data_IF_281940276781
#
_entry.id   IF_281940276781
#
_cell.length_a   1.000
_cell.length_b   1.000
_cell.length_c   1.000
_cell.angle_alpha   90.00
_cell.angle_beta   90.00
_cell.angle_gamma   90.00
#
_symmetry.space_group_name_H-M   'P 1'
#
loop_
_entity.id
_entity.type
_entity.pdbx_description
1 polymer ?
#
# COMPACT_ATOMS: atom_id res chain seq x y z
N UNK A 1 5.58 -3.23 -12.52
CA UNK A 1 4.15 -3.74 -11.42
C UNK A 1 5.43 -4.33 -10.14
N UNK A 2 6.03 -4.94 -10.61
CA UNK A 2 6.87 -5.30 -9.34
C UNK A 2 7.73 -4.24 -8.50
N UNK A 3 8.25 -2.93 -8.99
CA UNK A 3 8.80 -2.02 -8.61
C UNK A 3 8.23 -1.08 -7.99
N UNK A 4 6.53 -0.84 -8.74
CA UNK A 4 5.50 -0.67 -7.75
C UNK A 4 5.30 -1.31 -6.52
N UNK A 5 5.30 -2.22 -6.52
CA UNK A 5 4.67 -2.84 -5.47
C UNK A 5 5.74 -3.10 -4.06
N UNK A 6 7.12 -3.00 -4.75
CA UNK A 6 8.29 -2.52 -3.55
C UNK A 6 7.83 -1.33 -3.22
N UNK A 7 7.62 0.24 -3.99
CA UNK A 7 7.20 1.11 -3.31
C UNK A 7 6.16 1.11 -2.66
N UNK A 8 5.19 0.03 -2.56
CA UNK A 8 3.72 0.48 -1.64
C UNK A 8 4.46 -0.33 -0.33
N UNK A 9 5.39 -1.14 -0.63
CA UNK A 9 5.99 -2.16 0.53
C UNK A 9 7.21 -1.37 1.02
N UNK A 10 7.93 -0.51 0.76
CA UNK A 10 8.54 0.76 1.30
C UNK A 10 7.61 1.49 2.32
N UNK A 11 6.57 1.80 1.60
CA UNK A 11 5.71 3.04 2.46
C UNK A 11 5.27 2.22 3.77
N UNK A 12 4.63 1.33 3.42
CA UNK A 12 4.42 0.06 5.16
C UNK A 12 5.50 0.06 5.79
N UNK A 13 6.54 -0.60 5.56
CA UNK A 13 7.74 -0.47 6.30
C UNK A 13 7.82 1.05 7.21
N UNK A 14 8.13 2.27 6.39
CA UNK A 14 7.85 3.54 7.06
C UNK A 14 6.79 3.50 8.19
N UNK A 15 5.71 3.45 7.47
CA UNK A 15 4.45 3.05 8.55
C UNK A 15 4.63 2.73 9.62
N UNK A 16 4.98 1.40 9.51
CA UNK A 16 5.43 0.64 11.10
C UNK A 16 6.27 1.36 11.84
N UNK A 17 7.53 1.49 10.94
CA UNK A 17 8.68 2.37 11.98
C UNK A 17 8.26 3.17 12.80
N UNK A 18 7.23 4.54 11.70
CA UNK A 18 7.60 5.50 12.50
C UNK A 18 6.19 4.98 13.44
N UNK A 19 5.76 4.00 13.56
CA UNK A 19 4.20 3.79 14.43
C UNK A 19 5.17 3.39 15.90
N UNK A 20 6.35 2.53 15.69
CA UNK A 20 6.97 1.86 16.62
C UNK A 20 8.05 2.95 17.63
N UNK A 21 8.16 3.63 16.68
CA UNK A 21 8.87 4.99 17.15
C UNK A 21 8.13 5.96 18.08
N UNK A 22 6.86 5.65 17.39
CA UNK A 22 5.62 7.03 18.41
C UNK A 22 5.77 5.99 19.77
N UNK A 23 5.31 4.50 19.79
CA UNK A 23 4.71 4.39 20.75
C UNK A 23 5.88 3.64 21.88
N UNK A 24 6.97 3.55 21.31
CA UNK A 24 8.40 3.67 22.12
C UNK A 24 8.63 5.19 22.97
N UNK A 25 7.81 5.95 22.40
CA UNK A 25 8.31 7.36 23.27
C UNK A 25 9.14 8.28 22.58
N UNK A 26 9.68 7.73 21.16
CA UNK A 26 10.65 9.11 20.43
C UNK A 26 9.31 10.04 19.89
N UNK A 27 10.61 11.23 19.84
CA UNK A 27 9.63 12.66 19.48
C UNK A 27 9.38 12.84 17.97
N UNK A 28 7.96 11.91 17.88
CA UNK A 28 7.45 12.06 16.73
C UNK A 28 6.34 12.56 16.87
N UNK A 29 5.97 13.50 16.05
CA UNK A 29 4.36 14.10 16.24
C UNK A 29 3.47 12.96 15.20
N UNK A 30 2.18 13.38 16.03
CA UNK A 30 1.41 12.62 15.90
C UNK A 30 0.42 12.78 14.52
N UNK A 31 1.08 14.28 13.92
CA UNK A 31 0.42 14.06 12.63
C UNK A 31 1.25 13.88 11.24
N UNK A 32 2.16 13.83 11.33
CA UNK A 32 3.81 13.08 10.73
C UNK A 32 3.01 11.60 10.45
N UNK A 33 2.94 11.18 12.08
CA UNK A 33 3.05 9.35 12.23
C UNK A 33 1.20 9.33 11.02
N UNK A 34 -0.14 10.36 10.87
CA UNK A 34 -0.79 10.02 10.75
C UNK A 34 -1.14 10.61 9.17
N UNK A 35 -0.17 11.23 8.74
CA UNK A 35 0.05 11.16 7.20
C UNK A 35 0.97 9.81 6.97
N UNK A 36 2.04 9.93 7.28
CA UNK A 36 2.91 8.53 7.18
C UNK A 36 1.94 7.00 6.47
N UNK A 37 1.35 6.87 7.93
CA UNK A 37 0.90 5.79 8.01
C UNK A 37 -0.91 5.98 6.83
N UNK A 38 -1.47 6.91 6.63
CA UNK A 38 -2.83 7.55 5.84
C UNK A 38 -2.16 7.44 4.23
N UNK A 39 -0.92 7.75 3.85
CA UNK A 39 -0.31 7.47 2.48
C UNK A 39 0.10 5.86 2.26
N UNK A 40 0.62 5.37 3.50
CA UNK A 40 1.15 3.81 3.13
C UNK A 40 -0.22 3.47 2.77
N UNK A 41 -1.56 3.33 3.84
CA UNK A 41 -2.76 2.77 3.49
C UNK A 41 -2.89 3.17 1.89
N UNK A 42 -3.17 4.32 1.44
CA UNK A 42 -3.65 4.45 0.09
C UNK A 42 -3.27 4.29 -0.88
N UNK A 43 -1.76 3.83 -0.87
CA UNK A 43 -0.89 3.13 -1.46
C UNK A 43 -1.30 2.12 -1.93
N UNK A 44 -1.44 1.20 -0.61
CA UNK A 44 -1.85 -0.34 -0.41
C UNK A 44 -3.59 -0.12 -1.41
N UNK A 45 -4.23 0.62 -1.33
CA UNK A 45 -5.60 0.31 -2.07
C UNK A 45 -5.92 0.57 -3.21
N UNK A 46 -4.65 1.13 -3.78
CA UNK A 46 -4.53 1.52 -5.03
C UNK A 46 -3.98 0.35 -6.16
N UNK A 47 -3.15 -0.34 -4.86
CA UNK A 47 -2.39 -1.42 -5.59
C UNK A 47 -3.53 -2.54 -5.63
N UNK A 48 -4.41 -3.19 -4.54
CA UNK A 48 -5.20 -3.77 -4.47
C UNK A 48 -6.42 -3.26 -5.97
N UNK A 49 -6.65 -2.24 -6.14
CA UNK A 49 -7.60 -2.09 -7.05
C UNK A 49 -6.80 -2.51 -8.82
N UNK A 50 -5.63 -2.55 -8.70
CA UNK A 50 -4.77 -2.54 -10.06
C UNK A 50 -4.97 -3.64 -10.13
N UNK A 51 -4.62 -4.86 -8.93
CA UNK A 51 -4.59 -5.97 -9.04
C UNK A 51 -6.33 -6.90 -9.20
N UNK A 52 -7.17 -6.56 -8.79
CA UNK A 52 -8.47 -6.69 -8.93
C UNK A 52 -8.61 -6.18 -10.86
N UNK A 53 -8.29 -5.06 -11.17
CA UNK A 53 -8.73 -4.95 -12.66
C UNK A 53 -8.03 -5.60 -13.76
N UNK A 54 -6.69 -6.22 -12.86
CA UNK A 54 -5.61 -7.30 -14.05
C UNK A 54 -6.27 -8.41 -13.87
N UNK A 55 -7.10 -9.19 -12.88
CA UNK A 55 -7.69 -10.62 -12.66
C UNK A 55 -9.00 -10.31 -13.38
N UNK A 56 -9.40 -9.06 -13.11
CA UNK A 56 -11.06 -8.89 -14.27
C UNK A 56 -10.44 -8.97 -15.17
N UNK A 57 -9.50 -8.72 -16.39
CA UNK A 57 -9.43 -8.64 -17.55
C UNK A 57 -8.72 -9.39 -18.08
N UNK A 58 -8.18 -10.71 -17.05
CA UNK A 58 -7.87 -12.14 -16.97
C UNK A 58 -9.08 -12.91 -17.27
N UNK A 59 -10.04 -12.67 -16.67
CA UNK A 59 -11.02 -13.54 -16.87
C UNK A 59 -12.21 -13.24 -18.10
N UNK A 60 -11.92 -11.54 -18.39
CA UNK A 60 -13.16 -11.94 -19.43
C UNK A 60 -12.03 -12.15 -21.22
N UNK A 61 -10.75 -12.16 -21.18
CA UNK A 61 -9.98 -12.93 -22.20
C UNK A 61 -9.79 -14.03 -21.95
N UNK A 62 -10.34 -15.05 -20.97
CA UNK A 62 -11.03 -16.54 -20.54
C UNK A 62 -12.49 -16.65 -21.33
N UNK A 63 -13.41 -15.75 -21.16
CA UNK A 63 -14.43 -15.68 -21.43
C UNK A 63 -14.70 -15.69 -22.99
N UNK A 64 -14.07 -14.53 -23.80
CA UNK A 64 -13.97 -14.15 -25.13
C UNK A 64 -13.63 -15.85 -25.74
N UNK A 65 -12.66 -16.37 -25.33
CA UNK A 65 -12.06 -17.89 -25.74
C UNK A 65 -12.79 -18.94 -25.71
N UNK A 66 -14.43 -18.98 -25.27
CA UNK A 66 -14.99 -19.98 -25.25
C UNK A 66 -15.70 -20.06 -26.31
#
# INVERSE_FOLDING_TARGET
LKEKLDEVNEKQVAADVATEAFISGEDIDIHELMLITGEAKMSLQLAVEVRNKLVEAYQEINRMQL
#
